data_IF_309881648185
#
_entry.id   IF_309881648185
#
_cell.length_a   1.000
_cell.length_b   1.000
_cell.length_c   1.000
_cell.angle_alpha   90.00
_cell.angle_beta   90.00
_cell.angle_gamma   90.00
#
_symmetry.space_group_name_H-M   'P 1'
#
loop_
_entity.id
_entity.type
_entity.pdbx_description
1 polymer ?
#
# COMPACT_ATOMS: atom_id res chain seq x y z
N UNK A 1 -4.33 3.69 19.70
CA UNK A 1 -3.58 3.72 20.21
C UNK A 1 -2.22 2.91 19.46
N UNK A 2 -1.77 2.57 19.81
CA UNK A 2 -0.80 2.20 19.19
C UNK A 2 -0.92 0.65 18.71
N UNK A 3 -1.79 0.24 18.13
CA UNK A 3 -1.35 -0.53 17.22
C UNK A 3 -0.92 -0.07 16.03
N UNK A 4 -0.77 1.38 16.05
CA UNK A 4 -0.26 1.82 14.85
C UNK A 4 1.36 1.89 14.80
N UNK A 5 2.06 0.74 16.07
CA UNK A 5 3.37 0.58 15.85
C UNK A 5 3.69 -0.61 14.90
N UNK A 6 2.90 -1.16 14.45
CA UNK A 6 2.80 -2.50 14.04
C UNK A 6 2.89 -2.32 12.33
N UNK A 7 2.75 -1.02 12.39
CA UNK A 7 1.98 -0.50 10.80
C UNK A 7 3.40 0.10 10.25
N UNK A 8 4.10 -0.92 9.05
CA UNK A 8 5.40 -0.82 8.44
C UNK A 8 6.40 -1.36 9.04
N UNK A 9 6.16 -2.33 10.06
CA UNK A 9 7.82 -2.38 10.85
C UNK A 9 8.03 -3.44 10.44
N UNK A 10 9.23 -3.28 10.01
CA UNK A 10 9.95 -5.00 9.50
C UNK A 10 10.35 -5.31 10.19
N UNK A 11 10.64 -6.35 11.12
CA UNK A 11 11.39 -7.02 11.70
C UNK A 11 12.27 -7.50 11.53
N UNK A 12 13.13 -6.62 11.97
CA UNK A 12 14.72 -7.16 11.85
C UNK A 12 14.87 -7.86 12.91
N UNK A 13 15.54 -9.39 12.72
CA UNK A 13 15.07 -10.76 13.47
C UNK A 13 16.34 -10.50 14.25
N UNK A 14 17.68 -10.38 13.70
CA UNK A 14 18.70 -10.70 14.56
C UNK A 14 19.99 -9.68 13.90
N UNK A 15 20.28 -8.78 15.21
CA UNK A 15 20.71 -7.57 14.84
C UNK A 15 22.30 -8.40 14.74
N UNK A 16 23.20 -8.89 14.99
CA UNK A 16 24.17 -10.19 15.00
C UNK A 16 24.82 -10.81 13.41
N UNK A 17 23.70 -10.44 12.65
CA UNK A 17 23.90 -11.24 11.15
C UNK A 17 24.15 -10.45 10.36
N UNK A 18 24.91 -10.61 9.37
CA UNK A 18 25.38 -9.52 8.41
C UNK A 18 24.36 -8.89 7.55
N UNK A 19 24.08 -7.89 6.99
CA UNK A 19 22.85 -7.54 6.22
C UNK A 19 22.24 -8.25 5.42
N UNK A 20 23.03 -8.74 4.67
CA UNK A 20 22.33 -9.88 3.60
C UNK A 20 21.98 -10.91 3.69
N UNK A 21 22.33 -11.67 5.01
CA UNK A 21 21.56 -12.61 5.05
C UNK A 21 20.27 -13.19 6.01
N UNK A 22 19.48 -11.74 6.24
CA UNK A 22 18.68 -11.91 7.24
C UNK A 22 17.35 -11.63 6.17
N UNK A 23 16.21 -12.34 6.78
CA UNK A 23 14.94 -11.96 5.68
C UNK A 23 13.92 -11.03 6.46
N UNK A 24 13.76 -9.90 6.57
CA UNK A 24 12.58 -9.17 6.78
C UNK A 24 11.34 -9.49 6.27
N UNK A 25 10.49 -9.65 7.37
CA UNK A 25 8.94 -10.07 6.80
C UNK A 25 8.67 -8.58 6.85
N UNK A 26 8.02 -8.45 6.00
CA UNK A 26 7.36 -6.65 5.73
C UNK A 26 5.78 -7.04 6.27
N UNK A 27 5.13 -8.17 5.56
CA UNK A 27 3.35 -8.10 5.83
C UNK A 27 3.10 -8.76 4.88
N UNK A 28 2.11 -9.61 4.73
CA UNK A 28 1.23 -9.69 3.34
C UNK A 28 1.82 -10.32 2.44
N UNK A 29 2.77 -11.11 2.59
CA UNK A 29 3.72 -11.89 1.77
C UNK A 29 4.88 -11.10 1.17
N UNK A 30 5.02 -9.80 1.58
CA UNK A 30 5.67 -9.14 1.00
C UNK A 30 6.98 -9.71 2.15
N UNK A 31 8.38 -9.34 1.41
CA UNK A 31 9.54 -9.68 2.17
C UNK A 31 10.41 -9.34 1.45
N UNK A 32 11.87 -8.90 3.03
CA UNK A 32 13.11 -8.84 2.09
C UNK A 32 13.87 -10.03 2.58
N UNK A 33 14.84 -10.16 1.58
CA UNK A 33 15.93 -11.20 1.73
C UNK A 33 17.29 -10.60 0.60
N UNK A 34 18.07 -10.67 1.13
CA UNK A 34 19.31 -10.35 0.37
C UNK A 34 19.46 -9.24 -0.47
N UNK A 35 18.88 -7.94 0.22
CA UNK A 35 18.74 -6.86 -0.58
C UNK A 35 17.61 -6.85 -1.72
N UNK A 36 17.24 -7.87 -1.71
CA UNK A 36 15.49 -7.63 -2.68
C UNK A 36 13.95 -7.78 -1.87
N UNK A 37 12.90 -7.42 -2.63
CA UNK A 37 12.05 -7.05 -2.47
C UNK A 37 11.41 -8.48 -2.99
N UNK A 38 10.29 -9.35 -2.31
CA UNK A 38 9.69 -10.03 -2.74
C UNK A 38 8.27 -9.61 -2.33
N UNK A 39 7.24 -10.85 -3.35
CA UNK A 39 6.33 -11.22 -2.74
C UNK A 39 5.69 -12.74 -3.31
N UNK A 40 5.42 -13.55 -1.89
CA UNK A 40 5.76 -14.77 -1.86
C UNK A 40 7.23 -14.97 -2.11
N UNK A 41 7.25 -16.17 -3.54
CA UNK A 41 8.50 -16.32 -4.00
C UNK A 41 9.13 -15.74 -5.04
N UNK A 42 8.48 -14.31 -5.33
CA UNK A 42 8.65 -13.87 -6.70
C UNK A 42 9.35 -12.87 -6.48
N UNK A 43 10.57 -12.21 -7.32
CA UNK A 43 11.31 -10.82 -7.02
C UNK A 43 10.37 -9.73 -7.28
N UNK A 44 10.03 -8.91 -6.85
CA UNK A 44 9.56 -7.53 -6.89
C UNK A 44 10.99 -6.94 -7.38
N UNK A 45 10.51 -7.14 -8.96
CA UNK A 45 11.71 -6.23 -9.81
C UNK A 45 11.70 -4.81 -9.80
N UNK A 46 13.03 -3.45 -9.68
CA UNK A 46 12.51 -2.72 -9.21
C UNK A 46 12.63 -2.12 -7.98
N UNK A 47 11.77 -2.56 -7.19
CA UNK A 47 11.18 -2.54 -5.57
C UNK A 47 12.59 -2.10 -4.61
N UNK A 48 12.62 -0.85 -4.35
CA UNK A 48 14.02 -0.48 -3.38
C UNK A 48 13.34 -1.27 -1.78
N UNK A 49 14.03 -2.01 -1.11
CA UNK A 49 14.17 -2.55 0.02
C UNK A 49 13.98 -1.74 1.38
N UNK A 50 15.05 -0.59 1.05
CA UNK A 50 15.29 0.33 1.51
C UNK A 50 14.10 1.18 2.62
N UNK A 51 13.45 1.37 1.36
CA UNK A 51 12.26 2.14 1.51
C UNK A 51 10.96 1.39 1.30
N UNK A 52 10.77 0.32 0.89
CA UNK A 52 9.56 -0.75 1.01
C UNK A 52 8.83 -0.31 2.60
N UNK A 53 7.41 -0.43 2.24
CA UNK A 53 6.75 -0.31 3.18
C UNK A 53 5.17 -0.42 3.17
N UNK A 54 4.38 -1.16 3.56
CA UNK A 54 3.13 -1.57 3.82
C UNK A 54 2.15 -0.23 3.79
N UNK A 55 1.12 -0.14 3.11
CA UNK A 55 0.33 0.76 3.41
C UNK A 55 -1.44 0.58 3.15
N UNK A 56 -1.40 -0.28 2.90
CA UNK A 56 -2.74 -1.17 3.02
C UNK A 56 -2.74 -2.61 3.31
N UNK A 57 -3.80 -3.54 2.63
CA UNK A 57 -3.71 -4.75 2.35
C UNK A 57 -3.03 -5.20 1.53
N UNK A 58 -1.89 -6.30 1.64
CA UNK A 58 -1.38 -6.38 0.01
C UNK A 58 -0.80 -5.08 -0.65
N UNK A 59 -0.45 -4.01 -0.06
CA UNK A 59 -0.56 -2.57 -0.66
C UNK A 59 0.40 -2.35 -0.27
N UNK A 60 2.04 -2.05 -1.03
CA UNK A 60 3.48 -2.22 -0.90
C UNK A 60 3.57 -0.48 -1.56
N UNK A 61 4.62 0.47 -0.87
CA UNK A 61 4.91 1.06 -1.62
C UNK A 61 6.80 1.77 -1.14
N UNK A 62 7.27 1.76 -2.30
CA UNK A 62 8.65 2.41 -2.02
C UNK A 62 9.13 4.05 -2.61
N UNK A 63 10.06 4.17 -2.48
CA UNK A 63 10.10 5.28 -2.62
C UNK A 63 10.13 5.98 -4.63
N UNK A 64 9.57 4.49 -5.47
CA UNK A 64 9.06 5.60 -6.34
C UNK A 64 7.91 4.57 -7.21
N UNK A 65 7.42 3.39 -6.39
CA UNK A 65 6.60 3.23 -6.97
C UNK A 65 5.27 2.56 -6.05
N UNK A 66 4.10 2.54 -6.37
CA UNK A 66 3.33 1.46 -5.35
C UNK A 66 2.92 0.08 -5.97
N UNK A 67 2.85 -0.79 -5.25
CA UNK A 67 2.77 -2.05 -5.85
C UNK A 67 1.15 -3.22 -4.97
N UNK A 68 0.53 -3.60 -5.75
CA UNK A 68 -0.37 -4.54 -5.29
C UNK A 68 -0.47 -5.21 -5.37
N UNK A 69 -0.11 -6.75 -4.30
CA UNK A 69 -0.13 -8.13 -4.52
C UNK A 69 0.88 -8.38 -5.42
N UNK A 70 1.92 -7.51 -5.20
CA UNK A 70 3.10 -7.58 -6.07
C UNK A 70 3.34 -7.67 -7.48
N UNK A 71 2.02 -6.74 -8.00
CA UNK A 71 1.86 -6.06 -9.24
C UNK A 71 2.15 -4.14 -9.25
N UNK A 72 3.31 -3.97 -10.04
CA UNK A 72 3.52 -2.42 -9.79
C UNK A 72 2.02 -2.22 -10.02
N UNK A 73 2.09 -1.09 -10.18
CA UNK A 73 0.79 0.16 -10.63
C UNK A 73 0.77 0.82 -11.28
N UNK A 74 0.99 1.09 -12.59
CA UNK A 74 1.44 1.96 -13.72
C UNK A 74 1.03 3.35 -13.26
N UNK A 75 1.52 4.07 -14.12
CA UNK A 75 1.42 5.63 -14.27
C UNK A 75 1.42 6.57 -12.67
N UNK A 76 2.05 6.13 -11.83
CA UNK A 76 2.03 6.75 -10.63
C UNK A 76 3.33 7.81 -10.63
N UNK A 77 2.75 9.00 -10.16
CA UNK A 77 4.14 9.64 -9.47
C UNK A 77 4.61 9.90 -8.37
N UNK A 78 5.43 8.83 -7.48
CA UNK A 78 5.31 8.89 -6.28
C UNK A 78 5.47 9.81 -5.05
N UNK A 79 5.97 10.85 -6.10
CA UNK A 79 5.98 12.19 -5.15
C UNK A 79 4.51 12.80 -4.99
N UNK A 80 3.80 12.51 -5.78
CA UNK A 80 2.83 12.98 -5.54
C UNK A 80 1.56 12.34 -5.04
N UNK A 81 2.29 11.35 -4.15
CA UNK A 81 1.34 10.19 -3.23
C UNK A 81 1.00 10.72 -1.88
N UNK A 82 -0.32 10.72 -1.69
CA UNK A 82 -0.61 10.75 -0.29
C UNK A 82 -1.69 9.50 0.18
N UNK A 83 -1.26 9.35 1.39
CA UNK A 83 -2.26 8.11 1.85
C UNK A 83 -3.11 8.87 2.71
N UNK A 84 -4.46 8.52 2.72
CA UNK A 84 -5.43 8.83 2.68
C UNK A 84 -6.44 8.04 3.77
N UNK A 85 -5.65 6.61 3.70
CA UNK A 85 -6.57 5.90 5.45
C UNK A 85 -5.92 4.33 4.71
N UNK A 86 -6.05 3.34 5.18
CA UNK A 86 -5.58 2.07 5.03
C UNK A 86 -5.86 1.41 3.87
N UNK A 87 -6.44 1.68 2.86
CA UNK A 87 -6.70 0.90 1.85
C UNK A 87 -6.76 1.91 0.42
N UNK A 88 -7.31 3.27 1.10
CA UNK A 88 -7.47 4.21 0.18
C UNK A 88 -6.02 5.32 0.22
N UNK A 89 -5.81 6.13 -1.34
CA UNK A 89 -4.59 6.30 -1.62
C UNK A 89 -4.84 7.48 -2.39
N UNK A 90 -3.90 8.55 -2.78
CA UNK A 90 -4.23 9.71 -3.46
C UNK A 90 -2.91 9.97 -4.66
N UNK A 91 -2.88 10.66 -5.68
CA UNK A 91 -1.91 10.85 -6.51
C UNK A 91 -2.18 11.30 -7.53
N UNK A 92 -1.87 12.79 -7.21
CA UNK A 92 -1.97 13.75 -8.18
C UNK A 92 -3.74 14.08 -7.89
N UNK A 93 -4.41 13.87 -9.06
CA UNK A 93 -6.28 13.93 -8.63
C UNK A 93 -7.00 12.85 -8.56
N UNK A 94 -6.06 12.07 -8.56
CA UNK A 94 -7.08 10.69 -8.29
C UNK A 94 -6.98 9.43 -7.19
N UNK A 95 -8.12 8.99 -6.91
CA UNK A 95 -8.09 8.61 -5.20
C UNK A 95 -8.54 6.91 -6.13
N UNK A 96 -7.41 6.20 -5.72
CA UNK A 96 -7.22 4.84 -5.51
C UNK A 96 -7.93 4.11 -4.14
N UNK A 97 -8.57 3.02 -4.57
CA UNK A 97 -8.47 1.91 -3.26
C UNK A 97 -7.81 0.65 -3.59
N UNK A 98 -7.09 0.85 -2.96
CA UNK A 98 -5.91 -0.31 -3.53
C UNK A 98 -5.15 0.20 -4.80
N UNK A 99 -5.44 -0.89 -5.85
CA UNK A 99 -5.05 -0.97 -6.60
C UNK A 99 -6.05 -0.09 -8.11
N UNK A 100 -6.98 -0.13 -7.50
CA UNK A 100 -8.29 0.49 -8.37
C UNK A 100 -8.89 2.38 -8.49
N UNK A 101 -8.75 3.18 -9.15
CA UNK A 101 -9.03 3.80 -9.21
C UNK A 101 -10.22 4.20 -8.91
N UNK A 102 -10.71 5.21 -7.94
CA UNK A 102 -12.05 5.15 -7.66
C UNK A 102 -12.66 6.58 -9.07
N UNK A 103 -14.12 6.47 -9.90
CA UNK A 103 -14.15 7.21 -10.95
C UNK A 103 -15.06 8.05 -10.64
N UNK A 104 -14.63 8.99 -10.26
CA UNK A 104 -15.66 10.40 -10.49
C UNK A 104 -15.61 10.96 -8.78
N UNK A 105 -14.89 10.59 -8.22
CA UNK A 105 -14.52 10.69 -6.73
C UNK A 105 -14.21 12.44 -6.29
N UNK A 106 -15.19 13.03 -5.68
CA UNK A 106 -15.27 14.51 -5.48
C UNK A 106 -13.60 15.03 -4.58
N UNK A 107 -12.30 14.88 -4.67
CA UNK A 107 -11.23 14.94 -4.31
C UNK A 107 -11.72 15.90 -3.02
N UNK A 108 -11.97 16.86 -3.52
CA UNK A 108 -12.24 18.04 -1.88
C UNK A 108 -12.76 17.63 -1.27
N UNK A 109 -13.90 16.81 -0.79
CA UNK A 109 -14.63 16.14 0.34
C UNK A 109 -14.32 14.70 0.39
N UNK A 110 -13.64 14.33 -0.40
CA UNK A 110 -13.24 12.36 -0.34
C UNK A 110 -12.71 12.58 1.57
N UNK A 111 -13.47 11.86 2.06
CA UNK A 111 -13.17 11.41 3.33
C UNK A 111 -13.22 9.90 3.67
N UNK A 112 -12.02 9.14 4.21
CA UNK A 112 -11.90 7.97 4.65
C UNK A 112 -12.31 7.73 6.01
N UNK A 113 -13.71 6.89 6.07
CA UNK A 113 -14.13 6.29 7.34
C UNK A 113 -13.80 5.32 8.21
N UNK A 114 -13.27 4.25 7.08
CA UNK A 114 -12.50 2.91 7.54
C UNK A 114 -11.79 2.47 6.22
N UNK A 115 -11.48 1.60 6.95
CA UNK A 115 -10.62 0.67 5.53
C UNK A 115 -11.04 0.32 4.27
N UNK A 116 -12.69 -0.18 4.10
CA UNK A 116 -13.42 -0.19 3.36
C UNK A 116 -14.20 0.87 2.79
N UNK A 117 -14.37 1.91 3.65
CA UNK A 117 -15.82 3.03 3.87
C UNK A 117 -14.99 4.35 3.39
N UNK A 118 -15.53 4.95 2.88
CA UNK A 118 -15.01 6.55 1.99
C UNK A 118 -16.44 7.06 1.67
N UNK A 119 -16.75 8.20 1.70
CA UNK A 119 -17.56 9.12 1.10
C UNK A 119 -16.90 10.32 0.62
N UNK A 120 -17.65 10.87 0.35
CA UNK A 120 -17.56 12.47 -0.20
C UNK A 120 -18.67 13.37 -0.40
N UNK A 121 -19.20 14.40 -1.34
CA UNK A 121 -20.15 15.00 -1.01
C UNK A 121 -21.15 14.19 -2.32
N UNK A 122 -20.85 13.61 -2.75
CA UNK A 122 -21.84 12.97 -3.96
C UNK A 122 -22.28 11.61 -3.07
N UNK A 123 -21.43 11.06 -3.23
CA UNK A 123 -21.86 9.54 -3.01
C UNK A 123 -21.20 8.71 -1.44
N UNK A 124 -21.13 7.94 -1.22
CA UNK A 124 -20.87 6.52 -0.03
C UNK A 124 -20.46 5.46 -1.19
N UNK A 125 -19.24 5.16 -0.92
CA UNK A 125 -18.18 3.90 -1.24
C UNK A 125 -17.83 3.31 -0.60
N UNK A 126 -18.00 1.74 -0.85
CA UNK A 126 -18.07 0.38 0.22
C UNK A 126 -17.16 -0.68 -0.98
N UNK A 127 -16.54 -1.33 -0.03
CA UNK A 127 -15.63 -2.18 -0.90
C UNK A 127 -16.36 -3.75 -0.23
N UNK A 128 -17.43 -4.25 -1.02
CA UNK A 128 -18.01 -5.53 0.28
C UNK A 128 -17.00 -7.03 -0.54
N UNK A 129 -16.70 -6.98 -1.05
CA UNK A 129 -15.25 -8.04 -1.53
C UNK A 129 -14.44 -7.20 -1.60
N UNK A 130 -13.91 -8.32 -2.53
CA UNK A 130 -12.37 -7.92 -2.70
C UNK A 130 -11.99 -7.32 -4.16
N UNK A 131 -12.90 -6.94 -5.19
CA UNK A 131 -12.42 -6.64 -6.09
C UNK A 131 -13.95 -5.65 -6.74
N UNK A 132 -15.11 -5.50 -5.78
CA UNK A 132 -16.10 -4.78 -6.17
C UNK A 132 -15.92 -3.73 -5.22
N UNK A 133 -16.21 -2.52 -6.02
CA UNK A 133 -16.62 -1.11 -5.57
C UNK A 133 -18.00 -0.93 -5.46
N UNK A 134 -18.69 -0.42 -4.53
CA UNK A 134 -20.00 -0.46 -4.35
C UNK A 134 -20.32 1.07 -3.90
N UNK A 135 -20.69 2.00 -5.16
CA UNK A 135 -21.26 3.30 -4.53
C UNK A 135 -22.84 4.04 -4.49
N UNK A 136 -23.39 4.60 -3.29
CA UNK A 136 -24.49 5.42 -3.24
C UNK A 136 -24.86 6.42 -3.62
#
# INVERSE_FOLDING_TARGET
>A
MKKNILKGLVFLVLANVGFGDVTQIIGDYYSIDKGKVYYGNEILEGANPKTAELIGFSLLKDDKNVYYMGEKIKDIKIKNFEKLGQNYWKNDNKIYYRDKKIENADIMSFKVLNEDYAKDKNRSYEYLTKDELKWF
#
